data_IF_028698449668
#
_entry.id   IF_028698449668
#
_cell.length_a   1.000
_cell.length_b   1.000
_cell.length_c   1.000
_cell.angle_alpha   90.00
_cell.angle_beta   90.00
_cell.angle_gamma   90.00
#
_symmetry.space_group_name_H-M   'P 1'
#
loop_
_entity.id
_entity.type
_entity.pdbx_description
1 polymer ?
#
# COMPACT_ATOMS: atom_id res chain seq x y z
N UNK A 1 23.71 -33.26 -16.74
CA UNK A 1 23.49 -32.60 -17.52
C UNK A 1 22.54 -31.13 -16.22
N UNK A 2 23.13 -30.03 -16.30
CA UNK A 2 22.60 -29.04 -15.96
C UNK A 2 22.09 -28.17 -17.03
N UNK A 3 20.95 -27.94 -16.80
CA UNK A 3 20.52 -27.08 -18.15
C UNK A 3 20.96 -25.86 -17.96
N UNK A 4 21.53 -25.39 -19.58
CA UNK A 4 21.31 -23.39 -19.35
C UNK A 4 19.73 -22.94 -18.93
N UNK A 5 19.85 -21.95 -18.17
CA UNK A 5 18.96 -21.21 -17.35
C UNK A 5 18.28 -21.06 -18.93
N UNK A 6 17.22 -20.34 -19.37
CA UNK A 6 16.10 -20.23 -20.62
C UNK A 6 15.98 -18.76 -20.07
N UNK A 7 16.32 -17.65 -19.08
CA UNK A 7 15.90 -16.69 -19.10
C UNK A 7 16.75 -16.15 -17.72
N UNK A 8 17.15 -14.84 -17.61
CA UNK A 8 17.71 -14.34 -16.79
C UNK A 8 16.54 -13.94 -15.59
N UNK A 9 16.61 -14.02 -14.08
CA UNK A 9 16.32 -13.62 -13.00
C UNK A 9 14.88 -12.46 -12.85
N UNK A 10 16.09 -11.29 -13.62
CA UNK A 10 14.87 -10.07 -13.84
C UNK A 10 13.60 -10.49 -14.98
N UNK A 11 13.68 -10.95 -16.37
CA UNK A 11 13.03 -11.32 -17.27
C UNK A 11 11.79 -12.43 -16.67
N UNK A 12 12.26 -13.33 -15.84
CA UNK A 12 11.72 -14.04 -14.98
C UNK A 12 10.43 -13.24 -13.98
N UNK A 13 10.76 -12.13 -13.19
CA UNK A 13 9.98 -11.42 -12.15
C UNK A 13 9.01 -10.34 -13.52
N UNK A 14 9.75 -9.93 -14.27
CA UNK A 14 9.08 -9.54 -15.25
C UNK A 14 7.55 -10.35 -15.79
N UNK A 15 8.15 -11.62 -15.97
CA UNK A 15 6.73 -12.38 -17.16
C UNK A 15 6.12 -13.13 -15.44
N UNK A 16 6.26 -13.19 -14.68
CA UNK A 16 5.70 -13.10 -13.54
C UNK A 16 4.61 -11.99 -12.70
N UNK A 17 5.36 -11.07 -13.55
CA UNK A 17 4.21 -9.79 -12.39
C UNK A 17 3.39 -9.23 -13.64
N UNK A 18 3.82 -9.99 -15.26
CA UNK A 18 2.53 -9.30 -16.07
C UNK A 18 1.41 -10.83 -16.11
N UNK A 19 2.01 -11.88 -15.30
CA UNK A 19 0.54 -13.01 -15.14
C UNK A 19 -0.64 -12.49 -13.95
N UNK A 20 -0.37 -11.34 -13.15
CA UNK A 20 -1.04 -10.55 -11.85
C UNK A 20 -1.77 -9.65 -12.47
N UNK A 21 -3.00 -9.37 -11.63
CA UNK A 21 -3.17 -8.10 -11.61
C UNK A 21 -3.54 -7.32 -10.55
N UNK A 22 -3.66 -5.98 -9.95
CA UNK A 22 -3.88 -5.83 -8.34
C UNK A 22 -5.44 -6.28 -8.33
N UNK A 23 -5.34 -7.08 -7.26
CA UNK A 23 -6.56 -7.28 -6.39
C UNK A 23 -7.51 -5.72 -6.54
N UNK A 24 -9.49 -5.94 -6.78
CA UNK A 24 -9.99 -5.24 -6.44
C UNK A 24 -9.90 -4.62 -4.90
N UNK A 25 -10.48 -3.34 -4.81
CA UNK A 25 -10.34 -2.77 -3.42
C UNK A 25 -11.54 -2.93 -2.40
N UNK A 26 -11.36 -3.22 -0.83
CA UNK A 26 -12.37 -3.57 -0.29
C UNK A 26 -12.36 -2.47 1.00
N UNK A 27 -13.63 -2.13 1.30
CA UNK A 27 -13.35 -1.76 2.74
C UNK A 27 -13.18 -2.46 4.26
N UNK A 28 -12.23 -1.79 5.02
CA UNK A 28 -12.29 -3.17 5.87
C UNK A 28 -11.97 -1.97 7.17
N UNK A 29 -12.06 -2.65 8.31
CA UNK A 29 -12.16 -1.62 9.70
C UNK A 29 -10.79 -1.54 9.96
N UNK A 30 -10.25 -0.63 10.40
CA UNK A 30 -9.75 0.62 10.52
C UNK A 30 -8.17 -0.35 11.56
N UNK A 31 -8.77 -1.24 12.45
CA UNK A 31 -8.18 -2.19 13.22
C UNK A 31 -7.46 -3.90 12.15
N UNK A 32 -8.11 -3.63 10.99
CA UNK A 32 -7.60 -4.77 10.46
C UNK A 32 -6.85 -4.10 8.93
N UNK A 33 -6.60 -2.48 8.94
CA UNK A 33 -6.23 -2.12 7.67
C UNK A 33 -4.43 -2.27 7.84
N UNK A 34 -3.84 -3.01 9.36
CA UNK A 34 -2.39 -2.85 9.05
C UNK A 34 -2.16 -3.99 8.14
N UNK A 35 -1.00 -3.42 7.32
CA UNK A 35 -0.20 -3.91 6.02
C UNK A 35 -1.17 -4.34 4.71
N UNK A 36 -2.48 -3.69 4.71
CA UNK A 36 -3.14 -3.24 3.58
C UNK A 36 -2.23 -1.84 3.20
N UNK A 37 -2.61 -1.68 2.00
CA UNK A 37 -2.08 -1.10 0.75
C UNK A 37 -3.14 0.26 0.48
N UNK A 38 -3.57 1.20 0.71
CA UNK A 38 -4.76 2.27 0.28
C UNK A 38 -4.58 2.92 -1.23
N UNK A 39 -5.99 2.93 -1.76
CA UNK A 39 -6.57 2.16 -2.61
C UNK A 39 -6.96 3.50 -2.98
N UNK A 40 -6.95 4.65 -2.48
CA UNK A 40 -7.41 6.40 -2.77
C UNK A 40 -6.63 6.94 -1.37
N UNK A 41 -6.14 8.03 -1.88
CA UNK A 41 -5.98 9.17 -1.07
C UNK A 41 -6.59 9.74 -0.08
N UNK A 42 -6.12 9.90 1.08
CA UNK A 42 -6.79 10.08 2.56
C UNK A 42 -6.80 11.69 2.49
N UNK A 43 -7.60 12.49 2.64
CA UNK A 43 -7.65 14.10 2.46
C UNK A 43 -8.40 14.09 4.21
N UNK A 44 -7.76 15.09 5.23
CA UNK A 44 -8.75 15.13 5.91
C UNK A 44 -9.93 16.44 5.95
N UNK A 45 -11.24 16.19 5.84
CA UNK A 45 -12.17 17.23 5.72
C UNK A 45 -11.70 18.11 7.23
N UNK A 46 -11.12 18.35 8.47
CA UNK A 46 -10.95 19.14 9.29
C UNK A 46 -10.06 19.30 9.75
N UNK A 47 -9.93 20.34 10.29
CA UNK A 47 -8.22 21.04 10.91
C UNK A 47 -7.87 20.29 12.30
N UNK A 48 -7.16 20.03 12.91
CA UNK A 48 -6.27 19.41 13.73
C UNK A 48 -5.42 20.83 14.40
N UNK A 49 -5.30 21.16 15.56
CA UNK A 49 -6.34 21.17 16.07
C UNK A 49 -7.80 22.19 15.48
N UNK A 50 -8.76 21.67 15.90
CA UNK A 50 -10.44 22.51 15.43
C UNK A 50 -10.14 24.36 15.57
N UNK A 51 -9.38 24.52 16.72
CA UNK A 51 -9.38 25.68 17.27
C UNK A 51 -8.10 25.90 18.42
N UNK A 52 -7.95 27.05 18.62
CA UNK A 52 -6.60 27.72 19.26
C UNK A 52 -6.37 26.87 20.72
N UNK A 53 -5.95 25.64 20.44
CA UNK A 53 -5.40 24.87 21.65
C UNK A 53 -4.16 25.18 22.24
N UNK A 54 -4.39 25.01 23.54
CA UNK A 54 -2.86 25.45 24.02
C UNK A 54 -1.91 23.88 24.27
N UNK A 55 -0.92 24.21 24.06
CA UNK A 55 0.30 23.04 23.89
C UNK A 55 0.76 22.48 25.13
N UNK A 56 0.29 23.44 26.38
CA UNK A 56 1.13 23.33 27.25
C UNK A 56 0.09 23.81 28.48
N UNK A 57 0.27 23.52 29.91
CA UNK A 57 -0.56 23.66 31.23
C UNK A 57 -0.11 25.16 31.38
N UNK A 58 -0.80 25.73 31.99
CA UNK A 58 -0.09 27.38 32.59
C UNK A 58 -0.77 27.19 34.41
#
# INVERSE_FOLDING_TARGET
MTREPRRTIAQHADDALALVRPTPSTDVPLEDAVGAVLAADVVSTLDAAAFDASAMDG
#
